data_IF_646401320929
#
_entry.id   IF_646401320929
#
_cell.length_a   1.000
_cell.length_b   1.000
_cell.length_c   1.000
_cell.angle_alpha   90.00
_cell.angle_beta   90.00
_cell.angle_gamma   90.00
#
_symmetry.space_group_name_H-M   'P 1'
#
loop_
_entity.id
_entity.type
_entity.pdbx_description
1 polymer ?
#
# COMPACT_ATOMS: atom_id res chain seq x y z
N UNK A 1 50.30 -19.64 51.11
CA UNK A 1 48.29 -19.82 49.98
C UNK A 1 48.20 -18.84 49.61
N UNK A 2 48.21 -17.74 49.88
CA UNK A 2 47.66 -16.25 49.01
C UNK A 2 48.13 -16.34 47.44
N UNK A 3 49.22 -16.69 47.21
CA UNK A 3 49.44 -16.56 45.72
C UNK A 3 49.21 -17.64 45.28
N UNK A 4 48.53 -18.49 45.13
CA UNK A 4 47.70 -19.83 44.41
C UNK A 4 46.29 -18.97 43.86
N UNK A 5 45.74 -17.71 44.78
CA UNK A 5 43.89 -17.33 44.57
C UNK A 5 44.60 -15.90 43.45
N UNK A 6 45.89 -15.59 43.54
CA UNK A 6 46.09 -14.87 42.40
C UNK A 6 46.32 -14.97 41.07
N UNK A 7 46.99 -16.70 40.30
CA UNK A 7 46.78 -16.92 39.74
C UNK A 7 45.86 -17.34 38.79
N UNK A 8 44.29 -17.96 39.74
CA UNK A 8 43.58 -18.47 39.08
C UNK A 8 42.27 -17.33 39.01
N UNK A 9 42.64 -15.92 39.14
CA UNK A 9 41.95 -15.06 39.33
C UNK A 9 42.30 -14.17 37.79
N UNK A 10 41.07 -14.48 36.91
CA UNK A 10 41.26 -13.87 35.48
C UNK A 10 39.58 -13.50 34.91
N UNK A 11 39.52 -12.20 35.50
CA UNK A 11 38.21 -11.20 35.24
C UNK A 11 37.93 -11.16 34.34
N UNK A 12 38.83 -11.10 32.94
CA UNK A 12 38.71 -10.73 31.74
C UNK A 12 37.75 -11.84 31.23
N UNK A 13 37.95 -13.45 31.60
CA UNK A 13 37.26 -14.72 31.08
C UNK A 13 36.09 -14.32 30.85
N UNK A 14 35.02 -13.84 32.06
CA UNK A 14 33.59 -13.72 31.81
C UNK A 14 33.37 -12.68 30.66
N UNK A 15 34.21 -11.32 30.99
CA UNK A 15 34.04 -10.10 29.73
C UNK A 15 34.64 -10.94 28.08
N UNK A 16 35.53 -11.74 28.18
CA UNK A 16 35.77 -12.50 27.27
C UNK A 16 34.20 -12.99 26.40
N UNK A 17 33.45 -14.05 27.03
CA UNK A 17 32.23 -14.67 26.48
C UNK A 17 30.89 -13.12 25.98
N UNK A 18 31.33 -12.10 27.33
CA UNK A 18 30.09 -10.60 26.86
C UNK A 18 30.56 -10.29 25.16
N UNK A 19 32.19 -10.16 24.80
CA UNK A 19 32.38 -9.82 23.68
C UNK A 19 31.97 -10.92 22.65
N UNK A 20 32.27 -11.94 23.05
CA UNK A 20 31.69 -13.16 21.84
C UNK A 20 30.10 -13.32 21.73
N UNK A 21 28.77 -12.78 22.87
CA UNK A 21 27.65 -12.64 22.48
C UNK A 21 27.49 -11.51 22.21
N UNK A 22 27.90 -10.81 22.14
CA UNK A 22 27.91 -9.22 21.58
C UNK A 22 28.28 -9.39 20.36
N UNK A 23 29.68 -10.22 19.56
CA UNK A 23 29.38 -10.03 18.80
C UNK A 23 28.73 -11.01 17.87
N UNK A 24 28.47 -12.12 18.23
CA UNK A 24 27.44 -13.11 17.53
C UNK A 24 25.98 -12.31 17.21
N UNK A 25 25.55 -11.51 18.25
CA UNK A 25 24.17 -10.64 17.44
C UNK A 25 24.06 -9.80 16.94
N UNK A 26 25.44 -8.68 16.40
CA UNK A 26 25.80 -7.91 15.51
C UNK A 26 25.83 -9.19 14.12
N UNK A 27 26.59 -9.89 13.98
CA UNK A 27 26.57 -10.58 12.94
C UNK A 27 25.17 -11.31 12.37
N UNK A 28 24.21 -11.72 13.39
CA UNK A 28 23.00 -12.38 13.15
C UNK A 28 21.90 -11.07 12.84
N UNK A 29 22.16 -10.27 12.86
CA UNK A 29 21.02 -9.07 12.39
C UNK A 29 22.13 -8.58 10.75
N UNK A 30 23.44 -8.67 10.57
CA UNK A 30 24.02 -8.07 9.19
C UNK A 30 23.38 -9.43 8.03
N UNK A 31 23.94 -10.77 9.27
CA UNK A 31 23.52 -11.84 8.07
C UNK A 31 21.75 -11.41 7.56
N UNK A 32 21.28 -11.53 8.74
CA UNK A 32 19.47 -11.99 8.54
C UNK A 32 19.16 -10.21 7.50
N UNK A 33 19.87 -9.52 7.26
CA UNK A 33 19.74 -7.91 7.00
C UNK A 33 18.31 -7.30 7.12
N UNK A 34 17.81 -6.68 6.22
CA UNK A 34 16.78 -5.84 6.60
C UNK A 34 15.66 -6.34 5.19
N UNK A 35 14.35 -6.85 5.49
CA UNK A 35 13.66 -7.20 5.09
C UNK A 35 12.50 -6.18 4.93
N UNK A 36 11.75 -5.53 3.95
CA UNK A 36 10.77 -4.64 4.56
C UNK A 36 9.41 -5.48 4.58
N UNK A 37 8.29 -5.19 5.45
CA UNK A 37 7.50 -6.20 5.87
C UNK A 37 6.63 -6.09 5.00
N UNK A 38 6.25 -4.83 4.05
CA UNK A 38 5.34 -4.98 3.17
C UNK A 38 5.69 -4.98 1.87
N UNK A 39 6.93 -5.11 1.41
CA UNK A 39 7.12 -5.47 -0.23
C UNK A 39 6.17 -5.74 -1.07
N UNK A 40 5.76 -6.98 -0.49
CA UNK A 40 4.56 -7.32 -1.50
C UNK A 40 3.57 -6.78 -1.72
N UNK A 41 2.86 -6.47 -0.71
CA UNK A 41 1.91 -5.52 -0.70
C UNK A 41 2.00 -3.83 -1.32
N UNK A 42 3.42 -3.51 -0.91
CA UNK A 42 3.35 -2.23 -1.89
C UNK A 42 3.75 -2.78 -3.31
N UNK A 43 4.14 -3.81 -3.60
CA UNK A 43 4.63 -4.27 -5.09
C UNK A 43 2.99 -4.15 -5.79
N UNK A 44 2.30 -4.94 -5.17
CA UNK A 44 1.02 -5.38 -5.69
C UNK A 44 -0.06 -3.92 -5.86
N UNK A 45 -0.03 -3.11 -4.91
CA UNK A 45 -0.40 -1.90 -4.67
C UNK A 45 0.18 -0.95 -6.24
N UNK A 46 1.11 -0.99 -6.32
CA UNK A 46 1.79 -0.33 -7.09
C UNK A 46 1.60 -0.87 -8.37
N UNK A 47 1.68 -2.34 -8.78
CA UNK A 47 0.88 -2.96 -10.04
C UNK A 47 -0.74 -2.30 -10.47
N UNK A 48 -1.06 -2.21 -9.30
CA UNK A 48 -2.62 -1.57 -9.59
C UNK A 48 -2.56 -0.57 -10.23
N UNK A 49 -1.98 0.41 -9.32
CA UNK A 49 -1.45 2.12 -10.01
C UNK A 49 -1.45 1.87 -11.30
N UNK A 50 0.16 1.02 -11.98
CA UNK A 50 0.13 1.24 -13.05
C UNK A 50 -0.66 0.50 -14.21
N UNK A 51 -1.64 -0.33 -13.46
CA UNK A 51 -2.21 -0.71 -14.64
C UNK A 51 -3.95 -0.57 -14.49
N UNK A 52 -4.15 0.75 -13.80
CA UNK A 52 -5.08 1.41 -13.54
C UNK A 52 -5.76 2.09 -14.74
N UNK A 53 -7.01 2.03 -15.31
CA UNK A 53 -7.31 2.47 -16.51
C UNK A 53 -9.02 3.06 -16.34
N UNK A 54 -9.11 4.26 -16.63
CA UNK A 54 -10.48 5.08 -17.00
C UNK A 54 -11.11 4.17 -18.31
N UNK A 55 -12.16 3.15 -17.76
CA UNK A 55 -12.74 2.71 -18.35
C UNK A 55 -14.51 2.81 -18.23
N UNK A 56 -15.29 3.02 -19.29
CA UNK A 56 -16.72 3.42 -18.84
C UNK A 56 -17.69 3.13 -19.69
N UNK A 57 -18.09 1.92 -19.94
CA UNK A 57 -19.61 1.42 -20.81
C UNK A 57 -20.80 1.35 -19.91
N UNK A 58 -21.07 2.19 -21.18
CA UNK A 58 -22.58 3.01 -20.47
C UNK A 58 -23.46 2.04 -20.58
N UNK A 59 -23.35 0.99 -21.84
CA UNK A 59 -24.34 -0.62 -21.83
C UNK A 59 -24.08 -1.74 -20.89
N UNK A 60 -22.82 -1.63 -19.71
CA UNK A 60 -22.63 -2.49 -18.72
C UNK A 60 -22.72 -1.56 -17.26
N UNK A 61 -23.65 -0.25 -17.14
CA UNK A 61 -24.44 0.45 -16.18
C UNK A 61 -25.22 -0.30 -16.18
N UNK A 62 -25.36 -0.92 -14.68
CA UNK A 62 -26.84 -1.89 -14.33
C UNK A 62 -27.64 -0.31 -13.80
N UNK A 63 -27.30 0.42 -13.74
CA UNK A 63 -27.72 1.86 -13.09
C UNK A 63 -28.43 2.74 -14.58
N UNK A 64 -27.64 2.65 -15.56
CA UNK A 64 -28.35 2.58 -16.70
C UNK A 64 -29.12 1.75 -17.48
N UNK A 65 -29.00 1.09 -17.33
CA UNK A 65 -30.05 -0.36 -18.36
C UNK A 65 -31.02 -0.39 -17.35
N UNK A 66 -31.20 0.09 -15.91
CA UNK A 66 -32.34 0.50 -15.14
C UNK A 66 -33.29 1.44 -15.32
N UNK A 67 -32.75 2.59 -15.77
CA UNK A 67 -33.06 3.90 -16.19
C UNK A 67 -34.10 3.61 -17.55
N UNK A 68 -32.71 2.95 -18.47
CA UNK A 68 -33.28 2.68 -19.93
C UNK A 68 -35.17 2.38 -20.24
N UNK A 69 -34.63 0.90 -18.99
CA UNK A 69 -36.24 -0.01 -19.04
C UNK A 69 -37.14 0.95 -18.64
N UNK A 70 -37.21 1.84 -17.07
CA UNK A 70 -38.43 2.51 -16.38
C UNK A 70 -38.21 3.58 -17.81
N UNK A 71 -37.75 4.40 -18.48
CA UNK A 71 -38.09 5.61 -19.23
C UNK A 71 -38.64 4.93 -20.59
N UNK A 72 -37.68 3.69 -21.44
CA UNK A 72 -39.00 3.44 -22.47
C UNK A 72 -39.93 2.66 -21.89
N UNK A 73 -40.32 2.58 -20.69
CA UNK A 73 -41.70 1.91 -20.41
C UNK A 73 -42.80 3.46 -20.50
N UNK A 74 -42.28 3.91 -19.72
CA UNK A 74 -42.89 5.27 -19.58
C UNK A 74 -43.47 5.88 -21.10
N UNK A 75 -41.92 5.90 -22.19
CA UNK A 75 -42.34 6.40 -23.41
C UNK A 75 -43.10 5.44 -24.29
N UNK A 76 -42.97 4.45 -24.17
CA UNK A 76 -44.78 3.80 -24.43
C UNK A 76 -45.44 4.01 -24.10
N UNK A 77 -46.05 3.86 -22.97
CA UNK A 77 -47.46 4.42 -22.42
C UNK A 77 -47.38 6.25 -23.36
N UNK A 78 -46.47 7.03 -23.05
CA UNK A 78 -47.05 8.24 -22.95
C UNK A 78 -47.16 8.18 -24.73
N UNK A 79 -46.40 7.13 -25.29
CA UNK A 79 -46.90 7.22 -26.88
C UNK A 79 -48.33 7.03 -27.16
N UNK A 80 -48.64 6.04 -26.28
CA UNK A 80 -49.98 5.16 -26.64
C UNK A 80 -51.00 5.97 -26.29
N UNK A 81 -50.96 6.47 -25.13
CA UNK A 81 -51.65 7.99 -24.45
C UNK A 81 -51.77 9.10 -25.82
N UNK A 82 -51.02 9.81 -26.23
CA UNK A 82 -50.49 10.43 -26.90
C UNK A 82 -51.60 9.98 -28.06
N UNK A 83 -51.55 8.78 -28.57
CA UNK A 83 -51.75 8.28 -30.05
C UNK A 83 -53.39 8.19 -29.54
N UNK A 84 -54.03 8.32 -28.76
CA UNK A 84 -55.56 7.89 -28.44
C UNK A 84 -55.83 9.32 -28.56
N UNK A 85 -55.15 10.36 -27.54
CA UNK A 85 -55.79 11.53 -27.22
C UNK A 85 -55.47 12.20 -29.03
N UNK A 86 -55.19 11.85 -29.62
CA UNK A 86 -55.04 12.88 -30.66
C UNK A 86 -55.83 12.04 -31.96
N UNK A 87 -56.10 10.88 -31.75
CA UNK A 87 -57.32 10.07 -32.84
C UNK A 87 -58.52 10.59 -32.38
N UNK A 88 -58.76 10.61 -31.05
CA UNK A 88 -59.89 10.99 -30.45
C UNK A 88 -60.20 12.61 -30.69
N UNK A 89 -59.20 13.31 -31.08
CA UNK A 89 -59.76 14.76 -31.75
C UNK A 89 -59.95 14.64 -32.88
N UNK A 90 -59.25 13.65 -33.92
CA UNK A 90 -59.61 13.71 -35.25
C UNK A 90 -60.38 13.15 -35.37
N UNK A 91 -61.60 12.48 -34.40
CA UNK A 91 -62.87 11.90 -34.78
C UNK A 91 -62.74 10.22 -34.73
N UNK A 92 -61.81 10.06 -33.93
CA UNK A 92 -61.35 8.02 -33.77
C UNK A 92 -60.76 7.45 -34.73
N UNK A 93 -60.03 8.65 -35.88
CA UNK A 93 -59.25 8.06 -37.36
C UNK A 93 -58.12 8.42 -36.88
N UNK A 94 -57.06 6.73 -36.81
CA UNK A 94 -55.52 6.82 -37.25
C UNK A 94 -54.91 7.74 -38.24
N UNK A 95 -54.14 8.87 -37.55
CA UNK A 95 -53.90 10.03 -38.64
C UNK A 95 -52.11 9.91 -38.21
N UNK A 96 -51.85 10.91 -39.21
CA UNK A 96 -49.91 11.07 -39.16
C UNK A 96 -49.65 12.08 -38.34
N UNK A 97 -50.86 12.78 -38.00
CA UNK A 97 -50.73 13.42 -36.39
C UNK A 97 -50.75 13.30 -35.78
N UNK A 98 -51.54 11.94 -35.25
CA UNK A 98 -51.70 10.72 -34.26
C UNK A 98 -49.80 9.97 -34.28
N UNK A 99 -49.40 9.17 -34.89
CA UNK A 99 -48.21 9.20 -34.93
C UNK A 99 -47.12 10.16 -34.36
N UNK A 100 -47.32 11.25 -35.14
CA UNK A 100 -46.23 12.00 -35.23
C UNK A 100 -46.36 12.79 -32.81
N UNK A 101 -47.84 12.73 -33.01
CA UNK A 101 -47.97 13.32 -31.15
C UNK A 101 -47.45 12.11 -30.31
N UNK A 102 -47.29 10.56 -31.01
CA UNK A 102 -46.80 9.44 -29.85
C UNK A 102 -45.59 9.79 -30.41
N UNK A 103 -44.49 9.93 -31.28
CA UNK A 103 -43.52 9.60 -31.45
C UNK A 103 -42.81 11.07 -30.77
N UNK A 104 -43.81 12.25 -30.44
CA UNK A 104 -42.81 13.24 -29.83
C UNK A 104 -42.95 12.89 -27.95
N UNK A 105 -44.29 12.42 -27.54
CA UNK A 105 -44.27 12.00 -26.21
C UNK A 105 -43.34 11.11 -26.10
N UNK A 106 -43.23 9.96 -26.76
CA UNK A 106 -41.87 8.63 -27.02
C UNK A 106 -40.08 9.09 -26.78
N UNK A 107 -39.74 10.39 -27.63
CA UNK A 107 -39.02 11.07 -27.67
C UNK A 107 -38.28 11.81 -26.27
N UNK A 108 -39.65 12.74 -26.16
CA UNK A 108 -39.04 13.16 -24.57
C UNK A 108 -38.81 12.24 -23.52
N UNK A 109 -39.12 11.34 -23.49
CA UNK A 109 -38.60 9.93 -22.42
C UNK A 109 -37.14 9.47 -22.92
N UNK A 110 -37.23 9.33 -24.04
CA UNK A 110 -35.59 8.92 -24.81
C UNK A 110 -34.81 10.36 -24.32
N UNK A 111 -35.37 11.16 -24.48
CA UNK A 111 -34.35 12.83 -24.24
C UNK A 111 -33.96 12.87 -22.82
N UNK A 112 -34.53 12.64 -22.05
CA UNK A 112 -34.81 12.33 -20.05
C UNK A 112 -33.52 11.36 -19.84
N UNK A 113 -33.52 9.61 -20.82
CA UNK A 113 -32.97 9.19 -20.46
C UNK A 113 -31.00 9.71 -20.88
N UNK A 114 -31.12 10.78 -22.03
CA UNK A 114 -29.90 11.18 -22.30
C UNK A 114 -29.49 11.86 -21.38
N UNK A 115 -30.42 12.61 -20.86
CA UNK A 115 -29.85 13.68 -20.02
C UNK A 115 -28.86 13.22 -18.98
N UNK A 116 -29.58 11.82 -17.93
CA UNK A 116 -29.13 11.42 -17.48
C UNK A 116 -27.70 11.02 -17.66
N UNK A 117 -26.77 10.53 -19.09
CA UNK A 117 -26.13 9.85 -19.29
C UNK A 117 -24.82 10.43 -18.76
N UNK A 118 -24.56 12.26 -18.90
CA UNK A 118 -23.40 12.86 -18.30
C UNK A 118 -23.42 12.60 -16.91
N UNK A 119 -24.32 12.52 -16.09
CA UNK A 119 -24.65 12.13 -14.65
C UNK A 119 -23.92 10.58 -14.19
N UNK A 120 -24.40 10.08 -15.26
CA UNK A 120 -23.87 8.52 -14.94
C UNK A 120 -22.31 8.47 -15.21
N UNK A 121 -21.60 9.37 -16.11
CA UNK A 121 -20.13 8.92 -16.92
C UNK A 121 -19.20 9.66 -15.41
N UNK A 122 -19.88 10.64 -15.05
CA UNK A 122 -19.48 11.72 -14.32
C UNK A 122 -19.35 10.72 -12.88
N UNK A 123 -20.15 10.22 -12.16
CA UNK A 123 -20.18 9.37 -11.35
C UNK A 123 -19.26 8.22 -11.33
N UNK A 124 -19.36 7.86 -12.28
CA UNK A 124 -18.27 6.27 -13.06
C UNK A 124 -16.74 7.14 -12.90
N UNK A 125 -16.41 8.15 -13.39
CA UNK A 125 -14.98 8.75 -13.17
C UNK A 125 -15.04 9.06 -11.36
N UNK A 126 -15.73 9.60 -11.06
CA UNK A 126 -15.83 9.78 -9.46
C UNK A 126 -15.11 8.64 -9.03
N UNK A 127 -15.98 7.92 -9.24
CA UNK A 127 -15.60 6.18 -8.61
C UNK A 127 -14.42 5.80 -8.57
N UNK A 128 -13.91 5.87 -9.93
CA UNK A 128 -12.54 5.60 -11.04
C UNK A 128 -11.39 6.71 -9.65
N UNK A 129 -11.26 7.91 -10.01
CA UNK A 129 -10.83 8.84 -8.66
C UNK A 129 -10.49 8.12 -7.14
N UNK A 130 -11.71 7.84 -6.73
CA UNK A 130 -11.74 7.29 -5.27
C UNK A 130 -10.90 6.16 -5.47
N UNK A 131 -10.96 5.20 -6.28
CA UNK A 131 -10.57 4.25 -6.10
C UNK A 131 -8.74 4.38 -6.29
N UNK A 132 -8.63 4.97 -7.15
CA UNK A 132 -7.09 5.17 -7.49
C UNK A 132 -6.66 5.91 -6.49
N UNK A 133 -7.20 7.21 -5.52
CA UNK A 133 -6.40 7.66 -4.46
C UNK A 133 -6.39 7.29 -3.24
N UNK A 134 -7.37 6.11 -3.05
CA UNK A 134 -7.07 5.10 -2.33
C UNK A 134 -6.29 3.62 -2.44
N UNK A 135 -5.76 3.68 -3.71
CA UNK A 135 -4.71 2.83 -4.11
C UNK A 135 -3.06 3.77 -3.90
N UNK A 136 -3.51 5.26 -4.10
CA UNK A 136 -1.88 6.02 -3.60
C UNK A 136 -2.07 5.82 -2.25
N UNK A 137 -2.90 6.29 -1.28
CA UNK A 137 -2.90 6.30 -0.03
C UNK A 137 -2.09 4.53 0.54
N UNK A 138 -2.75 3.85 0.09
CA UNK A 138 -2.27 2.58 0.41
C UNK A 138 -0.72 1.86 0.22
N UNK A 139 -0.30 2.53 -0.95
CA UNK A 139 0.99 2.57 -1.43
C UNK A 139 1.62 3.55 -0.19
N UNK A 140 1.16 4.93 -0.15
CA UNK A 140 2.08 5.47 1.05
C UNK A 140 2.35 5.28 2.42
N UNK A 141 1.13 4.41 2.75
CA UNK A 141 1.09 3.72 3.92
C UNK A 141 2.06 2.65 3.96
N UNK A 142 1.80 1.73 3.25
CA UNK A 142 2.96 0.34 3.01
C UNK A 142 4.21 1.47 3.01
N UNK A 143 4.78 2.14 1.98
CA UNK A 143 5.56 2.45 2.00
C UNK A 143 6.48 3.56 3.68
N UNK A 144 5.25 4.15 4.15
CA UNK A 144 5.69 4.59 5.28
C UNK A 144 6.20 3.48 6.33
N UNK A 145 5.38 2.07 6.27
CA UNK A 145 5.65 1.33 7.10
C UNK A 145 6.95 0.56 7.14
N UNK A 146 7.17 0.41 5.89
CA UNK A 146 8.31 -0.28 5.13
C UNK A 146 9.79 0.80 5.73
N UNK A 147 9.61 2.23 5.77
CA UNK A 147 10.51 2.79 6.14
C UNK A 147 10.59 3.15 7.99
N UNK A 148 9.72 2.78 8.35
CA UNK A 148 9.98 2.58 9.87
C UNK A 148 10.11 1.18 10.38
N UNK A 149 9.77 0.28 9.79
CA UNK A 149 10.86 -1.01 10.04
C UNK A 149 12.29 -1.20 9.79
N UNK A 150 12.54 0.06 8.50
CA UNK A 150 13.93 -0.16 8.24
C UNK A 150 14.47 1.02 9.58
N UNK A 151 13.81 1.29 9.89
CA UNK A 151 14.56 2.57 10.86
C UNK A 151 14.42 1.77 12.09
N UNK A 152 13.52 0.98 12.47
CA UNK A 152 13.92 0.28 13.61
C UNK A 152 15.36 -1.03 13.57
N UNK A 153 15.26 -1.50 12.18
CA UNK A 153 16.21 -2.27 12.45
C UNK A 153 17.57 -1.47 12.22
N UNK A 154 17.56 -0.55 11.55
CA UNK A 154 19.17 0.23 11.84
C UNK A 154 19.25 0.75 13.46
N UNK A 155 18.00 1.20 13.89
CA UNK A 155 18.29 0.91 15.53
C UNK A 155 18.91 0.33 16.45
N UNK A 156 18.42 -1.25 15.80
CA UNK A 156 19.06 -2.52 16.71
C UNK A 156 20.18 -2.75 16.62
N UNK A 157 20.58 -2.29 15.02
CA UNK A 157 21.81 -2.68 14.93
C UNK A 157 23.00 -1.73 15.54
N UNK A 158 22.58 -0.66 15.51
CA UNK A 158 23.35 0.47 15.81
C UNK A 158 23.94 0.05 16.87
N UNK A 159 22.68 -0.60 17.89
CA UNK A 159 22.40 -0.59 19.64
C UNK A 159 23.32 -1.81 19.67
N UNK A 160 23.54 -2.87 18.67
CA UNK A 160 24.34 -4.40 18.85
C UNK A 160 25.69 -3.98 18.59
N UNK A 161 26.17 -3.03 17.65
CA UNK A 161 27.45 -2.38 17.76
C UNK A 161 27.75 -1.97 18.49
N UNK A 162 27.15 -0.85 18.80
CA UNK A 162 27.22 -0.11 20.14
C UNK A 162 27.73 -0.94 21.51
N UNK A 163 26.91 -1.95 21.93
CA UNK A 163 26.93 -3.18 22.63
C UNK A 163 28.09 -3.83 22.61
N UNK A 164 28.66 -4.06 21.52
CA UNK A 164 30.08 -4.76 21.11
C UNK A 164 31.18 -3.97 21.12
N UNK A 165 31.41 -2.53 20.49
CA UNK A 165 32.15 -1.81 21.49
C UNK A 165 32.34 -1.47 22.97
N UNK A 166 31.36 -1.55 23.60
CA UNK A 166 31.48 -1.14 24.57
C UNK A 166 32.22 -2.92 25.17
N UNK A 167 31.50 -3.81 24.96
CA UNK A 167 32.14 -5.44 25.29
C UNK A 167 33.39 -5.50 25.46
N UNK A 168 33.82 -4.74 24.27
CA UNK A 168 35.42 -5.04 23.94
C UNK A 168 36.27 -4.03 24.60
N UNK A 169 35.68 -2.94 25.06
CA UNK A 169 36.51 -2.05 25.11
C UNK A 169 36.36 -2.81 26.76
N UNK A 170 35.85 -2.89 27.39
CA UNK A 170 35.61 -2.92 29.02
C UNK A 170 36.75 -4.26 28.89
N UNK A 171 36.49 -5.53 28.09
CA UNK A 171 37.24 -6.58 27.77
C UNK A 171 38.89 -6.19 27.66
N UNK A 172 39.01 -5.46 26.79
CA UNK A 172 40.72 -4.97 26.62
C UNK A 172 40.86 -4.52 27.65
N UNK A 173 40.40 -3.29 28.12
CA UNK A 173 40.76 -2.44 29.44
C UNK A 173 41.52 -3.23 30.58
N UNK A 174 40.58 -4.74 31.24
CA UNK A 174 40.76 -5.35 31.87
C UNK A 174 42.37 -6.58 31.60
N UNK A 175 41.83 -6.84 30.44
CA UNK A 175 43.20 -7.73 29.55
C UNK A 175 44.35 -6.73 29.88
N UNK A 176 44.29 -5.58 29.70
CA UNK A 176 45.10 -4.65 30.00
C UNK A 176 45.98 -4.52 31.31
N UNK A 177 45.02 -4.68 32.65
CA UNK A 177 45.25 -4.49 34.05
C UNK A 177 45.87 -5.64 34.26
N UNK A 178 45.64 -6.96 33.48
CA UNK A 178 46.24 -8.34 33.71
C UNK A 178 47.63 -8.61 32.62
N UNK A 179 48.23 -7.26 32.25
CA UNK A 179 49.40 -7.82 31.31
C UNK A 179 49.02 -8.21 29.69
N UNK A 180 48.25 -8.38 29.76
CA UNK A 180 47.66 -9.39 27.94
C UNK A 180 47.85 -8.61 26.96
N UNK A 181 48.33 -8.56 26.04
CA UNK A 181 48.39 -7.75 24.79
C UNK A 181 46.86 -8.02 23.74
N UNK A 182 47.25 -6.93 23.54
CA UNK A 182 45.59 -6.61 22.48
C UNK A 182 45.23 -6.68 21.11
N UNK A 183 46.31 -6.86 20.64
CA UNK A 183 46.70 -6.58 19.14
C UNK A 183 45.87 -7.43 18.01
N UNK A 184 45.35 -8.43 19.07
CA UNK A 184 44.17 -9.76 17.84
C UNK A 184 43.16 -8.82 17.71
N UNK A 185 42.37 -8.46 19.18
CA UNK A 185 41.07 -7.83 19.06
C UNK A 185 41.24 -6.49 18.49
N UNK A 186 42.39 -5.98 18.02
CA UNK A 186 42.41 -4.68 16.74
C UNK A 186 41.58 -4.84 15.48
N UNK A 187 42.30 -5.99 15.27
CA UNK A 187 42.30 -6.39 14.00
C UNK A 187 40.22 -6.97 13.68
N UNK A 188 39.28 -7.36 14.90
CA UNK A 188 38.05 -7.27 14.84
C UNK A 188 37.63 -6.28 14.68
N UNK A 189 37.48 -4.97 15.72
CA UNK A 189 37.46 -3.90 15.61
C UNK A 189 37.36 -2.99 14.06
N UNK A 190 38.51 -3.17 13.40
CA UNK A 190 38.41 -2.93 12.17
C UNK A 190 37.80 -3.01 11.03
N UNK A 191 37.25 -4.54 10.94
CA UNK A 191 36.31 -5.37 10.29
C UNK A 191 35.07 -4.87 10.73
N UNK A 192 35.02 -4.65 11.46
CA UNK A 192 33.69 -4.63 11.99
C UNK A 192 33.12 -2.66 11.57
N UNK A 193 34.03 -2.20 11.59
CA UNK A 193 34.09 -0.65 10.68
C UNK A 193 33.65 -0.80 9.45
N UNK A 194 34.44 -1.45 9.05
CA UNK A 194 34.23 -1.85 6.98
C UNK A 194 32.86 -2.26 6.71
N UNK A 195 32.23 -2.71 8.03
CA UNK A 195 30.91 -2.94 7.49
C UNK A 195 29.98 -1.97 7.61
N UNK A 196 29.98 -1.44 8.16
CA UNK A 196 28.93 0.09 8.55
C UNK A 196 28.81 1.25 7.22
N UNK A 197 30.28 1.31 6.38
CA UNK A 197 30.15 2.07 5.04
C UNK A 197 29.57 1.05 3.67
N UNK A 198 29.07 0.28 3.70
CA UNK A 198 28.38 -0.07 3.22
C UNK A 198 26.56 -0.17 3.24
#
# INVERSE_FOLDING_TARGET
GSSLSYTKYKPYKGLKKQVNKAEKKVNKLQKKGFNAPYKSQLNNVVGQINGSKFEYDLNKDALYNQYKEQYQAMGNTAMQEAQADATALTGGFANSYAQTAGQRAYNSYVQQLQNIVPQLYSQARQNYDTELSNLYNKANLYSGLNAQSYTEYAAQLDQANANREYAFNKYNSMRQLSGKQVSKENNWSKSSQSTKTK
#
